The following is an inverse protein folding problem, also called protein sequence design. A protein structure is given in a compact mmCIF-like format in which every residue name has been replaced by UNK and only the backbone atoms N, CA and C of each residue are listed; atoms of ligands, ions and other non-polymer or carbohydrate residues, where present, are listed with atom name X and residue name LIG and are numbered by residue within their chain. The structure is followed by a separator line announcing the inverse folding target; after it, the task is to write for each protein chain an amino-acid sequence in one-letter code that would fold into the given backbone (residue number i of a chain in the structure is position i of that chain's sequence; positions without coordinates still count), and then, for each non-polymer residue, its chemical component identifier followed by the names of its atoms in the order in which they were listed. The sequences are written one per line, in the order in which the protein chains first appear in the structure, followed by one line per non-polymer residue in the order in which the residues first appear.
data_IF_654683179705
#
_entry.id   IF_654683179705
#
_cell.length_a   1.000
_cell.length_b   1.000
_cell.length_c   1.000
_cell.angle_alpha   90.00
_cell.angle_beta   90.00
_cell.angle_gamma   90.00
#
_symmetry.space_group_name_H-M   'P 1'
#
loop_
_entity.id
_entity.type
_entity.pdbx_description
1 polymer ?
#
# COMPACT_ATOMS: atom_id res chain seq x y z
N UNK A 1 3.74 -21.66 21.73
CA UNK A 1 3.09 -21.14 20.56
C UNK A 1 4.31 -20.15 20.08
N UNK A 2 3.90 -20.49 18.46
CA UNK A 2 4.98 -19.45 17.72
C UNK A 2 4.58 -18.15 17.85
N UNK A 3 5.69 -17.25 17.89
CA UNK A 3 5.49 -15.66 17.91
C UNK A 3 5.86 -15.43 16.50
N UNK A 4 5.25 -14.53 15.89
CA UNK A 4 5.05 -13.88 14.56
C UNK A 4 5.30 -12.62 14.87
N UNK A 5 6.28 -11.94 14.25
CA UNK A 5 6.48 -10.57 14.56
C UNK A 5 6.21 -9.49 13.30
N UNK A 6 5.70 -10.36 12.28
CA UNK A 6 5.72 -9.66 11.09
C UNK A 6 3.82 -9.62 10.06
N UNK A 7 3.33 -8.34 9.41
CA UNK A 7 1.76 -8.49 9.54
C UNK A 7 2.34 -8.30 7.74
N UNK A 8 2.37 -9.15 7.08
CA UNK A 8 2.10 -8.81 5.34
C UNK A 8 0.67 -8.49 5.32
N UNK A 9 0.24 -6.92 4.69
CA UNK A 9 -1.28 -6.58 3.99
C UNK A 9 -0.85 -6.59 2.33
N UNK A 10 -1.89 -6.97 1.59
CA UNK A 10 -1.96 -6.45 0.36
C UNK A 10 -2.39 -4.98 0.42
N UNK A 11 -2.76 -3.99 -0.68
CA UNK A 11 -2.63 -3.01 -0.97
C UNK A 11 -3.86 -2.67 -1.71
N UNK A 12 -4.45 -2.96 -3.03
CA UNK A 12 -5.59 -2.67 -3.42
C UNK A 12 -6.45 -3.40 -2.71
N UNK A 13 -7.67 -2.65 -2.20
CA UNK A 13 -8.76 -3.52 -1.64
C UNK A 13 -8.21 -3.71 -0.09
N UNK A 14 -7.23 -3.28 0.47
CA UNK A 14 -7.05 -2.95 2.10
C UNK A 14 -6.65 -1.77 2.45
N UNK A 15 -5.74 -0.97 2.00
CA UNK A 15 -4.92 0.05 2.11
C UNK A 15 -5.70 1.38 1.11
N UNK A 16 -5.90 0.67 -0.09
CA UNK A 16 -7.31 1.73 -1.06
C UNK A 16 -8.55 0.70 -1.92
N UNK A 17 -9.09 1.80 -2.11
CA UNK A 17 -9.88 0.71 -3.07
C UNK A 17 -9.42 0.18 -4.14
N UNK A 18 -10.35 -1.06 -4.50
CA UNK A 18 -9.35 -1.70 -5.79
C UNK A 18 -10.18 -1.29 -7.25
N UNK A 19 -10.16 -0.61 -7.78
CA UNK A 19 -11.02 0.17 -9.14
C UNK A 19 -10.16 -0.94 -10.07
N UNK A 20 -9.50 -1.68 -10.03
CA UNK A 20 -8.96 -2.45 -10.87
C UNK A 20 -7.27 -1.70 -10.85
N UNK A 21 -7.29 -1.32 -12.33
CA UNK A 21 -5.73 -0.86 -12.93
C UNK A 21 -5.58 0.67 -12.44
N UNK A 22 -4.70 0.74 -11.08
CA UNK A 22 -4.55 2.05 -10.50
C UNK A 22 -3.01 2.64 -11.39
N UNK A 23 -3.42 2.97 -12.85
CA UNK A 23 -2.28 4.15 -13.34
C UNK A 23 -1.91 5.32 -13.03
N UNK A 24 -2.52 5.85 -12.28
CA UNK A 24 -2.22 7.61 -12.27
C UNK A 24 -2.25 7.67 -10.42
N UNK A 25 -1.71 8.72 -9.90
CA UNK A 25 -1.65 8.89 -8.39
C UNK A 25 -3.09 9.62 -7.89
N UNK A 26 -3.52 10.30 -9.11
CA UNK A 26 -4.56 11.15 -8.97
C UNK A 26 -5.92 9.52 -8.84
N UNK A 27 -5.69 8.25 -9.23
CA UNK A 27 -7.03 7.12 -9.11
C UNK A 27 -6.91 6.83 -7.66
N UNK A 28 -5.62 7.10 -6.66
CA UNK A 28 -5.59 6.34 -5.64
C UNK A 28 -5.71 7.33 -4.61
N UNK A 29 -6.62 6.66 -3.40
CA UNK A 29 -7.07 7.49 -2.66
C UNK A 29 -6.71 6.34 -1.26
N UNK A 30 -6.03 6.32 0.13
CA UNK A 30 -6.76 5.59 0.96
C UNK A 30 -8.06 5.56 1.71
N UNK A 31 -8.08 4.57 2.29
CA UNK A 31 -9.38 4.43 2.83
C UNK A 31 -8.87 5.28 4.07
N UNK A 32 -9.88 6.09 4.90
CA UNK A 32 -10.27 6.70 6.19
C UNK A 32 -9.11 6.10 7.11
N UNK A 33 -9.13 5.13 7.33
CA UNK A 33 -8.50 4.24 8.49
C UNK A 33 -7.11 3.66 8.15
N UNK A 34 -6.51 3.96 7.15
CA UNK A 34 -5.39 3.43 7.03
C UNK A 34 -4.34 3.50 7.41
N UNK A 35 -4.13 4.90 7.17
CA UNK A 35 -2.52 5.79 7.93
C UNK A 35 -2.97 5.52 9.53
N UNK A 36 -4.00 5.52 10.00
CA UNK A 36 -4.31 5.69 11.23
C UNK A 36 -3.88 4.10 12.15
N UNK A 37 -4.12 2.82 11.12
CA UNK A 37 -4.08 1.60 11.44
C UNK A 37 -2.66 1.17 11.30
N UNK A 38 -2.56 1.85 10.41
CA UNK A 38 -0.93 1.12 10.00
C UNK A 38 0.66 1.99 11.13
N UNK A 39 0.04 3.23 11.37
CA UNK A 39 0.40 3.88 12.66
C UNK A 39 0.48 3.11 13.74
N UNK A 40 -0.48 2.52 14.41
CA UNK A 40 -0.88 1.59 15.37
C UNK A 40 -0.07 0.29 15.46
N UNK A 41 -0.12 -0.19 14.00
CA UNK A 41 0.50 -1.38 14.09
C UNK A 41 2.61 -0.90 14.08
N UNK A 42 2.85 0.02 13.57
CA UNK A 42 4.61 0.61 13.68
C UNK A 42 4.59 0.58 14.96
N UNK A 43 4.10 1.10 15.90
CA UNK A 43 3.91 1.08 17.41
C UNK A 43 4.11 0.38 18.42
N UNK A 44 3.40 -0.85 18.09
CA UNK A 44 3.17 -2.52 18.31
C UNK A 44 4.33 -3.18 18.68
N UNK A 45 5.51 -2.66 18.11
CA UNK A 45 6.71 -3.83 17.80
C UNK A 45 6.28 -4.81 16.70
N UNK A 46 5.21 -4.32 15.87
CA UNK A 46 4.76 -5.26 14.74
C UNK A 46 5.74 -4.75 13.64
N UNK A 47 6.38 -5.55 12.96
CA UNK A 47 6.40 -4.82 11.67
C UNK A 47 5.56 -5.73 10.67
N UNK A 48 5.49 -4.26 9.38
CA UNK A 48 4.52 -4.79 8.49
C UNK A 48 5.38 -4.85 6.85
N UNK A 49 4.73 -5.56 6.04
CA UNK A 49 5.33 -5.34 5.07
C UNK A 49 4.05 -5.22 4.03
N UNK A 50 4.03 -4.27 2.64
CA UNK A 50 3.19 -4.02 1.61
C UNK A 50 3.52 -5.18 0.48
N UNK A 51 2.73 -5.87 0.38
CA UNK A 51 2.69 -7.13 -0.51
C UNK A 51 1.70 -6.95 -1.66
N UNK A 52 1.77 -6.56 -2.62
CA UNK A 52 1.04 -6.54 -3.54
C UNK A 52 1.24 -7.27 -5.40
N UNK A 53 0.46 -7.66 -6.09
CA UNK A 53 0.18 -7.83 -7.48
C UNK A 53 0.03 -6.85 -8.29
N UNK A 54 1.15 -6.61 -8.99
CA UNK A 54 0.60 -5.37 -9.90
C UNK A 54 0.88 -5.75 -11.34
N UNK A 55 -0.41 -6.65 -12.05
CA UNK A 55 -0.44 -7.36 -13.29
C UNK A 55 -0.53 -6.16 -14.69
N UNK A 56 -0.60 -5.26 -14.21
CA UNK A 56 -1.04 -4.20 -15.01
C UNK A 56 -0.05 -3.55 -15.36
N UNK A 57 1.22 -3.67 -15.03
CA UNK A 57 3.08 -3.66 -15.18
C UNK A 57 3.05 -4.46 -16.73
N UNK A 58 2.93 -5.87 -16.23
CA UNK A 58 3.37 -7.25 -17.24
C UNK A 58 2.17 -6.65 -18.76
N UNK A 59 1.01 -6.22 -18.57
CA UNK A 59 -0.29 -5.96 -19.62
C UNK A 59 0.08 -4.62 -20.43
N UNK A 60 1.17 -3.61 -20.13
CA UNK A 60 1.48 -2.49 -20.38
C UNK A 60 0.52 -1.51 -19.85
N UNK A 61 -0.35 -1.52 -18.84
CA UNK A 61 -1.65 -0.92 -18.77
C UNK A 61 -1.27 0.28 -17.73
N UNK A 62 -0.06 -0.30 -17.22
CA UNK A 62 0.45 0.23 -15.60
C UNK A 62 1.79 0.85 -15.85
N UNK A 63 2.19 1.86 -16.00
CA UNK A 63 3.80 2.28 -16.01
C UNK A 63 4.64 1.90 -14.89
N UNK A 64 6.29 1.40 -15.37
CA UNK A 64 6.55 1.12 -13.92
C UNK A 64 6.88 2.40 -13.44
N UNK A 65 6.96 3.47 -13.96
CA UNK A 65 7.13 5.02 -13.72
C UNK A 65 6.25 5.62 -12.46
N UNK A 66 4.87 5.80 -13.14
CA UNK A 66 3.73 6.07 -12.63
C UNK A 66 3.31 4.91 -10.98
N UNK A 67 3.62 3.63 -11.18
CA UNK A 67 3.50 2.50 -10.10
C UNK A 67 4.82 3.19 -8.72
N UNK A 68 5.78 3.57 -8.95
CA UNK A 68 6.72 4.27 -8.55
C UNK A 68 6.47 5.55 -7.96
N UNK A 69 5.64 6.23 -8.53
CA UNK A 69 5.07 7.83 -7.95
C UNK A 69 4.45 7.01 -7.24
N UNK A 70 3.14 6.52 -7.22
CA UNK A 70 2.54 5.75 -6.31
C UNK A 70 2.51 4.81 -4.95
N UNK A 71 3.74 4.23 -5.18
CA UNK A 71 4.03 3.75 -3.87
C UNK A 71 5.35 4.50 -3.47
N UNK A 72 5.73 5.64 -3.94
CA UNK A 72 6.97 6.96 -3.33
C UNK A 72 5.23 7.82 -2.62
N UNK A 73 4.42 7.90 -3.00
CA UNK A 73 3.39 8.84 -2.49
C UNK A 73 3.07 7.96 -0.84
N UNK A 74 2.66 6.51 -1.13
CA UNK A 74 1.98 5.56 0.04
C UNK A 74 3.29 5.91 0.81
N UNK A 75 4.61 5.82 0.66
CA UNK A 75 5.90 5.66 1.94
C UNK A 75 5.82 7.00 2.12
N UNK A 76 5.70 8.61 1.51
CA UNK A 76 5.86 9.63 1.96
C UNK A 76 4.63 10.18 3.15
N UNK A 77 2.84 9.49 2.68
CA UNK A 77 2.02 9.75 3.43
C UNK A 77 2.11 8.99 4.80
N UNK A 78 2.86 7.76 4.91
CA UNK A 78 2.99 7.22 5.94
C UNK A 78 4.00 7.79 7.11
N UNK A 79 4.71 8.25 6.22
CA UNK A 79 6.14 9.03 6.99
C UNK A 79 5.96 10.68 7.89
N UNK A 80 4.72 11.31 6.64
CA UNK A 80 4.11 12.38 7.57
C UNK A 80 3.12 12.35 8.82
N UNK A 81 2.14 10.67 8.76
CA UNK A 81 1.70 11.01 9.89
C UNK A 81 2.31 10.25 11.30
#
# INVERSE_FOLDING_TARGET
MKNYDCIFLDRDGTLNPDPGYINNISDFNFYDFTLPALKIMSERNNRFCIVTNQSGVSRGIISIENLKIINNYIWKEFNKN
#
